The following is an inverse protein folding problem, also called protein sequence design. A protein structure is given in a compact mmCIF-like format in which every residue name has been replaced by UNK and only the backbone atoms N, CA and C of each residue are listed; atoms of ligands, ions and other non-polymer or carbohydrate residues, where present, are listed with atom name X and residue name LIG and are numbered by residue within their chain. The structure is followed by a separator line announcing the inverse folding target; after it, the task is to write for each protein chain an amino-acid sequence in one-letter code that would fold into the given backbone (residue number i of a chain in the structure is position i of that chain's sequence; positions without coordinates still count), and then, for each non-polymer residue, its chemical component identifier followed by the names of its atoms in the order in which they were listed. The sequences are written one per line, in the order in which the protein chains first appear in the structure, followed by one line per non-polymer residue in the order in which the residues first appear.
data_IF_160015550244
#
_entry.id   IF_160015550244
#
_cell.length_a   1.000
_cell.length_b   1.000
_cell.length_c   1.000
_cell.angle_alpha   90.00
_cell.angle_beta   90.00
_cell.angle_gamma   90.00
#
_symmetry.space_group_name_H-M   'P 1'
#
loop_
_entity.id
_entity.type
_entity.pdbx_description
1 polymer ?
#
# COMPACT_ATOMS: atom_id res chain seq x y z
N UNK A 1 2.08 -13.34 -11.34
CA UNK A 1 2.31 -12.49 -12.14
C UNK A 1 2.65 -11.52 -10.77
N UNK A 2 3.41 -10.41 -10.78
CA UNK A 2 3.62 -9.78 -10.45
C UNK A 2 3.41 -8.54 -10.56
N UNK A 3 2.13 -7.52 -9.99
CA UNK A 3 1.59 -6.10 -10.55
C UNK A 3 2.39 -4.94 -10.20
N UNK A 4 2.39 -4.08 -10.45
CA UNK A 4 2.62 -2.66 -10.02
C UNK A 4 1.72 -1.65 -9.81
N UNK A 5 1.16 -1.54 -8.66
CA UNK A 5 0.49 -0.22 -8.34
C UNK A 5 0.79 0.84 -7.87
N UNK A 6 0.10 1.73 -8.35
CA UNK A 6 0.47 3.02 -7.80
C UNK A 6 -0.36 3.45 -7.28
N UNK A 7 0.14 4.03 -5.52
CA UNK A 7 -0.60 4.39 -4.40
C UNK A 7 -0.82 5.82 -4.45
N UNK A 8 -2.15 6.84 -4.79
CA UNK A 8 -2.21 8.35 -4.68
C UNK A 8 -2.93 8.01 -3.47
N UNK A 9 -2.75 9.63 -2.98
CA UNK A 9 -3.98 10.28 -1.89
C UNK A 9 -4.56 11.57 -2.56
N UNK A 10 -5.76 11.92 -2.15
CA UNK A 10 -6.14 13.22 -2.53
C UNK A 10 -5.55 14.69 -1.60
N UNK A 11 -4.73 15.25 -1.58
CA UNK A 11 -4.43 16.02 -0.45
C UNK A 11 -5.26 17.36 -1.12
N UNK A 12 -5.80 18.29 -0.62
CA UNK A 12 -6.43 19.92 -0.89
C UNK A 12 -6.88 19.38 -2.33
N UNK A 13 -7.23 18.74 -2.83
CA UNK A 13 -8.07 18.40 -4.23
C UNK A 13 -6.63 17.97 -5.14
N UNK A 14 -5.32 17.66 -5.07
CA UNK A 14 -4.52 17.37 -5.62
C UNK A 14 -4.17 15.86 -5.74
N UNK A 15 -4.04 14.77 -6.28
CA UNK A 15 -3.79 13.28 -6.28
C UNK A 15 -1.52 13.89 -6.23
N UNK A 16 -1.71 13.14 -5.06
CA UNK A 16 -0.30 12.97 -4.73
C UNK A 16 0.01 11.47 -4.41
N UNK A 17 1.21 11.12 -5.24
CA UNK A 17 2.20 10.04 -5.08
C UNK A 17 2.42 9.57 -3.81
N UNK A 18 1.95 8.52 -2.97
CA UNK A 18 2.14 8.20 -1.81
C UNK A 18 3.36 7.20 -1.75
N UNK A 19 3.37 5.84 -2.45
CA UNK A 19 4.04 5.13 -3.36
C UNK A 19 3.74 3.86 -4.36
N UNK A 20 4.09 3.26 -4.20
CA UNK A 20 4.54 1.79 -4.83
C UNK A 20 3.39 0.40 -4.29
N UNK A 21 2.95 -0.19 -4.74
CA UNK A 21 2.38 -1.28 -4.42
C UNK A 21 2.71 -2.54 -5.05
N UNK A 22 3.32 -3.37 -5.19
CA UNK A 22 3.74 -4.95 -5.65
C UNK A 22 2.71 -6.23 -5.67
N UNK A 23 1.43 -6.39 -5.56
CA UNK A 23 0.72 -7.62 -5.26
C UNK A 23 1.83 -9.27 -6.05
N UNK A 24 1.73 -9.79 -5.91
CA UNK A 24 2.06 -11.15 -6.41
C UNK A 24 1.35 -12.37 -5.47
N UNK A 25 0.81 -13.15 -6.11
CA UNK A 25 0.43 -14.22 -6.34
C UNK A 25 1.32 -15.58 -6.65
N UNK A 26 1.76 -16.08 -5.67
CA UNK A 26 2.30 -17.36 -5.56
C UNK A 26 1.59 -18.42 -5.42
N UNK A 27 1.72 -19.92 -6.02
CA UNK A 27 1.44 -21.11 -5.19
C UNK A 27 -0.09 -20.71 -4.24
N UNK A 28 -1.13 -20.02 -5.14
CA UNK A 28 -2.50 -19.51 -4.37
C UNK A 28 -2.36 -18.96 -3.05
N UNK A 29 -0.97 -18.44 -2.90
CA UNK A 29 -0.99 -17.59 -1.86
C UNK A 29 -0.74 -16.09 -2.63
N UNK A 30 -1.67 -15.34 -2.03
CA UNK A 30 -1.78 -14.02 -2.50
C UNK A 30 -0.29 -12.84 -1.31
N UNK A 31 0.16 -11.98 -1.64
CA UNK A 31 0.59 -10.85 -0.95
C UNK A 31 1.35 -9.43 -1.32
N UNK A 32 1.51 -8.80 -0.70
CA UNK A 32 1.69 -7.08 -1.15
C UNK A 32 3.03 -6.71 -0.30
N UNK A 33 3.78 -6.14 -1.39
CA UNK A 33 4.56 -5.56 -1.10
C UNK A 33 4.33 -3.86 -1.07
N UNK A 34 4.82 -3.13 -0.38
CA UNK A 34 4.43 -1.97 -0.29
C UNK A 34 5.99 -0.65 0.06
N UNK A 35 5.90 0.50 -0.50
CA UNK A 35 7.35 1.53 -0.46
C UNK A 35 6.59 2.59 -0.81
N UNK A 36 6.94 3.40 0.10
CA UNK A 36 6.62 4.94 0.13
C UNK A 36 7.33 5.46 -1.01
N UNK A 37 6.66 6.56 -1.63
CA UNK A 37 7.97 7.55 -2.39
C UNK A 37 8.43 8.08 -1.54
N UNK A 38 10.01 8.63 -1.80
CA UNK A 38 10.65 9.36 -0.98
C UNK A 38 10.11 10.83 -1.16
N UNK A 39 9.45 11.79 -2.42
CA UNK A 39 8.64 12.95 -2.18
C UNK A 39 7.59 13.17 -1.21
N UNK A 40 7.13 11.69 -0.66
CA UNK A 40 5.75 11.27 0.26
C UNK A 40 6.81 11.33 1.87
N UNK A 41 7.59 10.80 1.72
CA UNK A 41 8.48 11.10 2.93
C UNK A 41 9.18 12.33 3.28
N UNK A 42 9.49 13.22 2.51
CA UNK A 42 9.74 14.25 2.59
C UNK A 42 8.74 15.40 2.93
N UNK A 43 7.56 14.69 2.29
CA UNK A 43 6.65 16.12 2.63
C UNK A 43 5.88 16.32 3.85
N UNK A 44 5.60 17.91 3.84
CA UNK A 44 5.45 18.28 5.18
C UNK A 44 3.87 17.93 5.44
N UNK A 45 3.07 17.38 4.85
CA UNK A 45 1.72 16.85 5.73
C UNK A 45 1.75 15.21 5.49
N UNK A 46 3.09 14.61 5.96
CA UNK A 46 3.14 13.55 5.29
C UNK A 46 2.51 12.15 6.46
N UNK A 47 1.64 11.76 6.65
CA UNK A 47 1.19 10.74 7.66
C UNK A 47 1.44 8.92 7.22
N UNK A 48 1.16 7.86 8.41
CA UNK A 48 1.77 6.79 7.90
C UNK A 48 0.14 6.53 7.66
N UNK A 49 -0.29 5.66 6.35
CA UNK A 49 -1.25 4.85 5.53
C UNK A 49 -2.48 3.88 6.84
N UNK A 50 -0.99 3.44 7.68
CA UNK A 50 -1.97 2.28 8.63
C UNK A 50 -0.67 2.54 9.91
N UNK A 51 -1.11 1.67 10.97
CA UNK A 51 -0.30 1.75 11.49
C UNK A 51 1.43 0.65 11.82
N UNK A 52 0.54 -0.43 10.72
CA UNK A 52 1.68 -1.39 10.02
C UNK A 52 2.91 -0.74 8.91
N UNK A 53 2.31 0.06 7.89
CA UNK A 53 3.17 1.10 7.03
C UNK A 53 3.81 2.37 8.03
N UNK A 54 4.73 2.06 9.18
CA UNK A 54 5.00 3.20 9.55
C UNK A 54 5.89 4.00 8.64
N UNK A 55 6.21 5.55 8.71
CA UNK A 55 7.14 6.58 7.86
C UNK A 55 8.21 6.35 7.62
N UNK A 56 8.59 5.20 7.01
CA UNK A 56 10.43 4.71 6.76
C UNK A 56 10.23 4.29 5.21
N UNK A 57 11.93 4.78 5.22
CA UNK A 57 12.04 4.31 3.64
C UNK A 57 12.13 3.00 3.50
N UNK A 58 12.14 2.16 1.99
CA UNK A 58 12.04 0.65 1.85
C UNK A 58 11.06 -0.17 1.71
N UNK A 59 11.14 -1.58 1.46
CA UNK A 59 9.79 -2.12 1.18
C UNK A 59 9.04 -2.88 2.84
N UNK A 60 7.98 -2.62 2.85
CA UNK A 60 6.97 -3.25 3.95
C UNK A 60 6.30 -4.30 3.11
N UNK A 61 6.06 -5.34 3.91
CA UNK A 61 6.00 -6.88 3.21
C UNK A 61 4.66 -6.89 4.07
N UNK A 62 3.30 -7.66 3.65
CA UNK A 62 2.21 -7.86 4.31
C UNK A 62 2.89 -8.88 5.19
N UNK A 63 1.97 -9.64 6.43
CA UNK A 63 2.27 -10.27 7.10
C UNK A 63 1.75 -11.78 6.48
N UNK A 64 2.40 -12.81 6.82
CA UNK A 64 1.65 -14.21 6.31
C UNK A 64 0.36 -14.65 6.51
N UNK A 65 -0.59 -14.79 5.63
CA UNK A 65 -1.78 -14.60 5.55
C UNK A 65 -2.53 -14.01 5.12
N UNK A 66 -1.75 -12.85 4.87
CA UNK A 66 -2.37 -11.16 4.54
C UNK A 66 -2.34 -11.32 2.91
N UNK A 67 -3.29 -11.21 2.09
CA UNK A 67 -3.07 -10.64 0.42
C UNK A 67 -2.68 -8.99 0.56
N UNK A 68 -3.38 -8.31 1.68
CA UNK A 68 -3.49 -7.19 1.18
C UNK A 68 -3.47 -6.05 2.98
N UNK A 69 -2.43 -5.21 2.63
CA UNK A 69 -2.33 -3.90 4.03
C UNK A 69 -4.18 -3.59 4.21
N UNK A 70 -3.79 -3.44 5.80
CA UNK A 70 -5.45 -3.43 6.17
C UNK A 70 -6.37 -2.16 5.20
N UNK A 71 -5.74 -1.08 5.24
CA UNK A 71 -5.91 0.34 4.56
C UNK A 71 -6.23 0.13 2.77
N UNK A 72 -5.74 -0.86 2.65
CA UNK A 72 -5.92 -0.83 1.22
C UNK A 72 -7.02 -1.73 0.67
N UNK A 73 -7.02 -2.75 1.97
CA UNK A 73 -7.68 -4.08 1.12
C UNK A 73 -9.52 -3.97 1.85
N UNK A 74 -9.62 -3.07 2.93
CA UNK A 74 -11.03 -2.60 3.42
C UNK A 74 -11.90 -1.90 2.28
N UNK A 75 -11.07 -1.37 1.32
CA UNK A 75 -11.53 -1.18 -0.14
C UNK A 75 -12.02 -1.92 -0.95
N UNK A 76 -11.45 -3.16 -0.95
CA UNK A 76 -11.99 -4.23 -1.44
C UNK A 76 -13.46 -4.24 -1.50
N UNK A 77 -14.03 -4.91 -2.65
CA UNK A 77 -15.72 -5.27 -2.43
C UNK A 77 -15.86 -6.88 -1.22
N UNK A 78 -16.42 -6.36 -0.43
CA UNK A 78 -16.70 -7.74 0.31
C UNK A 78 -17.84 -8.81 -0.70
N UNK A 79 -17.24 -9.90 -1.16
CA UNK A 79 -18.21 -10.40 -1.56
C UNK A 79 -18.76 -11.33 -0.65
N UNK A 80 -20.34 -11.25 -0.88
CA UNK A 80 -21.15 -12.12 -0.43
C UNK A 80 -21.22 -13.43 -0.77
N UNK A 81 -20.14 -14.51 -0.16
CA UNK A 81 -20.47 -15.93 -0.32
C UNK A 81 -22.10 -16.40 -0.37
#
# INVERSE_FOLDING_TARGET
MDREIFVYIDLHGEPILVGRLWSRVRKGRESASFEYDPAWLAHPERFALEPALTLAPGPFHTPPEKALFGAIGDSAPRGYA
#
